data_IF_543121736748
#
_entry.id   IF_543121736748
#
_cell.length_a   1.000
_cell.length_b   1.000
_cell.length_c   1.000
_cell.angle_alpha   90.00
_cell.angle_beta   90.00
_cell.angle_gamma   90.00
#
_symmetry.space_group_name_H-M   'P 1'
#
loop_
_entity.id
_entity.type
_entity.pdbx_description
1 polymer ?
#
# COMPACT_ATOMS: atom_id res chain seq x y z
N UNK A 1 1.24 4.38 28.71
CA UNK A 1 0.75 3.21 27.17
C UNK A 1 1.79 2.51 27.10
N UNK A 2 1.56 1.13 26.99
CA UNK A 2 2.67 0.16 25.98
C UNK A 2 2.82 0.03 24.61
N UNK A 3 4.03 0.55 24.05
CA UNK A 3 4.66 1.13 22.71
C UNK A 3 4.51 -0.77 21.89
N UNK A 4 3.47 -0.79 21.32
CA UNK A 4 3.24 -2.47 20.53
C UNK A 4 4.24 -2.22 18.72
N UNK A 5 4.45 -3.62 18.44
CA UNK A 5 5.64 -3.76 16.99
C UNK A 5 4.08 -3.07 16.22
N UNK A 6 2.87 -3.10 16.30
CA UNK A 6 1.83 -2.16 15.63
C UNK A 6 2.34 -0.75 15.46
N UNK A 7 2.22 -0.21 16.57
CA UNK A 7 2.45 1.44 16.92
C UNK A 7 3.93 1.84 16.46
N UNK A 8 5.01 0.73 16.44
CA UNK A 8 6.70 0.96 15.72
C UNK A 8 6.09 1.31 14.22
N UNK A 9 5.45 -0.02 13.79
CA UNK A 9 5.60 0.07 12.64
C UNK A 9 3.93 1.34 11.74
N UNK A 10 3.58 1.76 12.54
CA UNK A 10 2.18 2.87 11.95
C UNK A 10 3.22 4.04 12.06
N UNK A 11 4.06 4.01 13.49
CA UNK A 11 4.97 5.46 13.60
C UNK A 11 5.63 5.69 12.19
N UNK A 12 6.78 4.32 12.08
CA UNK A 12 7.29 4.07 10.63
C UNK A 12 7.11 4.98 9.46
N UNK A 13 5.72 4.17 8.93
CA UNK A 13 5.03 4.31 7.91
C UNK A 13 4.59 5.66 7.82
N UNK A 14 3.64 6.12 8.43
CA UNK A 14 3.03 7.64 8.68
C UNK A 14 4.27 8.98 8.74
N UNK A 15 5.54 8.36 9.53
CA UNK A 15 6.49 9.81 9.56
C UNK A 15 7.06 10.03 8.31
N UNK A 16 7.05 9.25 7.46
CA UNK A 16 6.94 8.86 5.96
C UNK A 16 6.21 8.76 5.05
N UNK A 17 4.90 9.20 5.40
CA UNK A 17 3.63 9.46 4.42
C UNK A 17 2.86 8.44 3.75
N UNK A 18 3.49 7.07 4.31
CA UNK A 18 2.69 5.48 3.87
C UNK A 18 1.91 5.20 4.53
N UNK A 19 0.74 4.85 3.95
CA UNK A 19 -0.79 4.54 4.28
C UNK A 19 -0.71 3.08 4.67
N UNK A 20 0.14 2.33 4.49
CA UNK A 20 -0.35 0.72 4.59
C UNK A 20 1.04 -0.10 4.41
N UNK A 21 0.94 -1.13 4.02
CA UNK A 21 1.65 -2.10 3.49
C UNK A 21 1.04 -2.89 2.31
N UNK A 22 2.35 -3.20 1.26
CA UNK A 22 2.07 -4.16 0.17
C UNK A 22 2.42 -5.08 0.34
N UNK A 23 2.11 -6.94 0.00
CA UNK A 23 2.66 -7.82 -0.49
C UNK A 23 3.13 -7.91 -1.90
N UNK A 24 4.71 -7.61 -2.72
CA UNK A 24 5.16 -7.22 -3.52
C UNK A 24 4.01 -8.38 -4.35
N UNK A 25 4.34 -9.58 -3.99
CA UNK A 25 3.91 -11.24 -4.67
C UNK A 25 2.44 -11.37 -4.98
N UNK A 26 1.90 -11.22 -3.63
CA UNK A 26 0.42 -11.55 -3.65
C UNK A 26 -0.20 -10.56 -4.01
N UNK A 27 0.14 -9.24 -4.08
CA UNK A 27 -0.63 -7.94 -4.01
C UNK A 27 -1.88 -7.57 -3.14
N UNK A 28 -1.40 -8.30 -1.74
CA UNK A 28 -2.12 -8.27 -0.76
C UNK A 28 -1.91 -6.75 -0.17
N UNK A 29 -2.86 -6.19 0.32
CA UNK A 29 -2.37 -4.85 0.94
C UNK A 29 -3.15 -4.78 2.05
N UNK A 30 -2.76 -3.65 3.21
CA UNK A 30 -3.06 -3.56 4.58
C UNK A 30 -2.84 -1.64 4.99
N UNK A 31 -4.01 -1.14 5.46
CA UNK A 31 -4.04 0.11 5.63
C UNK A 31 -3.37 -0.16 7.47
N UNK A 32 -3.02 1.53 7.57
CA UNK A 32 -2.77 1.25 9.33
C UNK A 32 -3.65 0.99 10.38
N UNK A 33 -4.74 0.69 9.95
CA UNK A 33 -5.72 0.68 10.65
C UNK A 33 -5.68 -1.70 10.91
N UNK A 34 -5.10 -1.73 9.99
CA UNK A 34 -5.40 -3.17 9.69
C UNK A 34 -3.44 -4.07 9.34
N UNK A 35 -2.44 -3.29 9.57
CA UNK A 35 -1.02 -3.89 9.72
C UNK A 35 -1.10 -4.89 10.16
N UNK A 36 -1.45 -5.50 11.29
CA UNK A 36 -1.26 -6.96 11.76
C UNK A 36 -2.65 -6.89 11.97
N UNK A 37 -3.55 -7.05 10.86
CA UNK A 37 -4.74 -7.64 10.68
C UNK A 37 -5.20 -9.09 10.90
N UNK A 38 -6.18 -9.99 10.53
CA UNK A 38 -6.98 -11.01 10.53
C UNK A 38 -6.10 -11.68 9.10
N UNK A 39 -5.86 -11.53 8.06
CA UNK A 39 -5.68 -12.48 6.95
C UNK A 39 -4.07 -12.63 7.53
N UNK A 40 -3.37 -12.85 6.93
CA UNK A 40 -1.61 -13.54 6.92
C UNK A 40 -0.76 -12.48 7.67
N UNK A 41 -1.55 -11.47 7.95
CA UNK A 41 -0.75 -10.34 8.34
C UNK A 41 0.00 -9.65 7.93
N UNK A 42 1.12 -8.58 8.47
CA UNK A 42 2.02 -7.85 8.36
C UNK A 42 3.18 -8.69 8.17
N UNK A 43 3.80 -9.62 6.74
CA UNK A 43 4.70 -10.36 6.36
C UNK A 43 5.98 -9.78 6.25
N UNK A 44 7.61 -10.67 6.73
CA UNK A 44 8.37 -10.29 6.79
C UNK A 44 9.15 -9.68 5.14
N UNK A 45 8.07 -9.39 4.26
CA UNK A 45 8.62 -9.18 3.17
C UNK A 45 7.36 -7.94 2.97
N UNK A 46 6.71 -7.83 3.37
CA UNK A 46 5.91 -6.37 3.25
C UNK A 46 6.00 -5.23 3.09
N UNK A 47 6.19 -4.48 1.94
CA UNK A 47 7.51 -3.41 1.92
C UNK A 47 5.79 -2.08 2.11
N UNK A 48 6.63 -0.72 2.60
CA UNK A 48 5.12 0.44 2.81
C UNK A 48 4.85 0.78 1.06
N UNK A 49 3.17 1.38 1.43
CA UNK A 49 2.86 1.48 0.08
C UNK A 49 2.20 2.50 0.48
N UNK A 50 1.49 3.10 -0.52
CA UNK A 50 0.07 4.31 -0.77
C UNK A 50 -0.95 3.67 -1.22
N UNK A 51 -1.86 4.19 -0.33
CA UNK A 51 -3.15 4.13 -0.83
C UNK A 51 -3.58 5.09 -2.13
N UNK A 52 -4.57 4.15 -2.77
CA UNK A 52 -4.85 4.51 -4.41
C UNK A 52 -6.02 4.21 -4.45
N UNK A 53 -6.88 4.58 -4.91
CA UNK A 53 -8.40 4.01 -5.66
C UNK A 53 -8.41 3.04 -6.68
N UNK A 54 -8.62 2.05 -6.87
CA UNK A 54 -8.91 0.86 -8.15
C UNK A 54 -9.56 1.37 -8.86
N UNK A 55 -10.20 1.32 -10.44
CA UNK A 55 -10.51 1.59 -11.36
C UNK A 55 -12.52 1.31 -11.11
N UNK A 56 -12.51 1.05 -10.24
CA UNK A 56 -14.21 0.50 -9.14
C UNK A 56 -14.44 2.03 -8.30
N UNK A 57 -13.15 2.21 -7.58
CA UNK A 57 -13.55 3.33 -6.85
C UNK A 57 -12.85 2.53 -5.49
N UNK A 58 -12.16 1.50 -5.36
CA UNK A 58 -11.96 0.94 -3.85
C UNK A 58 -10.68 1.21 -3.68
N UNK A 59 -10.76 0.97 -2.37
CA UNK A 59 -8.97 1.08 -1.97
C UNK A 59 -8.23 -0.06 -2.25
N UNK A 60 -6.96 0.26 -3.12
CA UNK A 60 -5.75 -0.40 -3.39
C UNK A 60 -4.96 0.32 -2.40
N UNK A 61 -3.57 -0.71 -2.46
CA UNK A 61 -2.51 -0.61 -1.53
C UNK A 61 -1.40 -0.43 -2.18
N UNK A 62 -0.37 -0.23 -3.08
CA UNK A 62 0.48 -0.29 -4.08
C UNK A 62 1.77 0.15 -3.70
N UNK A 63 3.24 -0.56 -3.99
CA UNK A 63 4.49 -0.05 -3.97
C UNK A 63 4.88 0.77 -5.02
N UNK A 64 4.31 0.94 -6.51
CA UNK A 64 4.40 1.34 -7.52
C UNK A 64 4.77 3.02 -7.30
N UNK A 65 4.60 3.47 -6.20
CA UNK A 65 4.70 4.76 -6.48
C UNK A 65 5.20 5.14 -4.90
N UNK A 66 6.21 4.53 -3.97
CA UNK A 66 7.11 4.80 -2.92
C UNK A 66 8.60 5.37 -3.02
N UNK A 67 8.63 5.49 -3.86
CA UNK A 67 10.07 6.53 -4.87
C UNK A 67 9.40 7.85 -4.76
N UNK A 68 7.94 8.09 -4.39
CA UNK A 68 7.86 9.43 -5.25
C UNK A 68 7.93 10.17 -3.68
N UNK A 69 8.51 11.18 -3.63
CA UNK A 69 8.40 12.11 -1.98
C UNK A 69 7.29 12.92 -2.09
N UNK A 70 6.19 12.69 -2.64
CA UNK A 70 4.72 12.78 -2.68
C UNK A 70 3.78 11.84 -2.90
N UNK A 71 2.48 11.93 -2.69
CA UNK A 71 1.24 11.11 -3.10
C UNK A 71 1.29 11.40 -4.85
N UNK A 72 1.14 10.04 -5.12
CA UNK A 72 0.47 10.22 -6.91
C UNK A 72 -0.75 10.85 -6.95
N UNK A 73 -0.81 11.48 -8.15
CA UNK A 73 -2.17 12.17 -8.44
C UNK A 73 -2.97 11.59 -8.98
N UNK A 74 -4.10 12.03 -9.79
CA UNK A 74 -5.31 11.10 -10.42
C UNK A 74 -4.72 10.65 -10.73
N UNK A 75 -4.03 11.45 -11.95
CA UNK A 75 -3.51 11.15 -13.48
C UNK A 75 -2.53 9.94 -13.72
N UNK A 76 -1.47 10.09 -12.20
CA UNK A 76 -0.41 9.08 -12.24
C UNK A 76 -1.29 8.00 -11.69
N UNK A 77 -2.27 8.14 -10.90
CA UNK A 77 -2.82 6.58 -10.43
C UNK A 77 -3.84 6.07 -12.17
N UNK A 78 -4.33 6.82 -12.95
CA UNK A 78 -5.10 6.23 -13.57
C UNK A 78 -4.04 5.92 -14.80
N UNK A 79 -3.12 5.58 -14.86
CA UNK A 79 -2.04 5.33 -16.08
C UNK A 79 -1.17 4.25 -15.62
N UNK A 80 -1.15 4.25 -13.98
CA UNK A 80 -1.00 3.13 -13.50
C UNK A 80 -1.91 1.75 -13.94
N UNK A 81 -3.52 2.19 -13.81
CA UNK A 81 -4.60 1.25 -13.60
C UNK A 81 -4.65 1.10 -15.39
N UNK A 82 -4.26 1.80 -16.22
CA UNK A 82 -3.96 1.63 -17.70
C UNK A 82 -3.14 0.05 -18.28
N UNK A 83 -1.83 0.53 -17.56
CA UNK A 83 -0.66 -0.29 -17.65
C UNK A 83 -0.87 -1.95 -16.96
N UNK A 84 -1.18 -1.80 -15.62
CA UNK A 84 -1.67 -3.27 -15.45
C UNK A 84 -2.59 -3.90 -15.64
N UNK A 85 -4.29 -3.14 -16.40
CA UNK A 85 -4.72 -3.98 -17.72
C UNK A 85 -4.10 -4.30 -18.91
N UNK A 86 -3.17 -3.69 -19.83
CA UNK A 86 -2.23 -4.39 -20.64
C UNK A 86 -1.74 -5.66 -20.08
N UNK A 87 -1.24 -5.36 -19.03
CA UNK A 87 -0.23 -6.31 -18.36
C UNK A 87 -0.96 -7.84 -17.86
N UNK A 88 -2.82 -7.27 -17.71
CA UNK A 88 -3.39 -8.78 -16.92
C UNK A 88 -3.81 -9.35 -18.74
N UNK A 89 -4.06 -8.39 -19.40
CA UNK A 89 -4.30 -9.18 -20.71
C UNK A 89 -3.20 -10.07 -22.22
N UNK A 90 -1.65 -9.77 -21.59
CA UNK A 90 -1.15 -10.33 -22.15
C UNK A 90 -0.23 -11.64 -21.75
#
# INVERSE_FOLDING_TARGET
MKMTVKNILAEYLTSRGFDGLCHPETECGCGLEDLIGPCEGAQGDCQPAHRIQDPEGDPWYTTAFVDLARRPTKEEVQKYWEKERERRMS
#
